data_IF_664540505271
#
_entry.id   IF_664540505271
#
_cell.length_a   1.000
_cell.length_b   1.000
_cell.length_c   1.000
_cell.angle_alpha   90.00
_cell.angle_beta   90.00
_cell.angle_gamma   90.00
#
_symmetry.space_group_name_H-M   'P 1'
#
loop_
_entity.id
_entity.type
_entity.pdbx_description
1 polymer ?
#
# COMPACT_ATOMS: atom_id res chain seq x y z
N UNK A 1 -7.20 5.35 -8.06
CA UNK A 1 -7.55 6.51 -7.27
C UNK A 1 -5.70 6.39 -6.65
N UNK A 2 -4.73 7.45 -6.35
CA UNK A 2 -4.06 7.40 -5.77
C UNK A 2 -3.73 7.75 -4.33
N UNK A 3 -2.57 6.64 -4.16
CA UNK A 3 -2.33 6.94 -2.58
C UNK A 3 -1.31 7.89 -2.20
N UNK A 4 -1.02 8.54 -1.40
CA UNK A 4 0.04 9.00 -1.36
C UNK A 4 0.58 8.28 -0.29
N UNK A 5 2.22 8.26 -0.41
CA UNK A 5 3.23 7.80 0.63
C UNK A 5 3.60 8.79 1.55
N UNK A 6 3.23 8.72 3.08
CA UNK A 6 4.24 8.93 4.31
C UNK A 6 5.50 8.29 4.07
N UNK A 7 6.53 9.79 4.51
CA UNK A 7 8.27 8.17 5.16
C UNK A 7 7.70 7.97 6.48
N UNK A 8 7.05 8.02 7.21
CA UNK A 8 6.34 7.44 8.50
C UNK A 8 5.40 8.37 9.07
N UNK A 9 4.62 7.11 9.86
CA UNK A 9 3.58 8.46 10.25
C UNK A 9 3.96 8.20 11.94
N UNK A 10 3.77 9.73 12.23
CA UNK A 10 4.33 10.31 13.97
C UNK A 10 3.63 9.25 14.71
N UNK A 11 4.25 8.97 15.56
CA UNK A 11 4.41 8.20 16.60
C UNK A 11 3.43 9.03 17.88
N UNK A 12 2.02 8.72 18.60
CA UNK A 12 1.66 9.14 19.30
C UNK A 12 2.07 9.28 20.51
N UNK A 13 1.93 10.54 21.74
CA UNK A 13 2.52 10.74 22.52
C UNK A 13 1.98 9.93 23.57
N UNK A 14 2.64 9.48 25.02
CA UNK A 14 2.51 8.79 25.57
C UNK A 14 2.08 7.06 25.73
N UNK A 15 1.93 6.55 24.70
CA UNK A 15 2.23 5.33 23.66
C UNK A 15 2.80 4.53 24.12
N UNK A 16 3.19 3.24 24.75
CA UNK A 16 4.79 2.83 24.87
C UNK A 16 4.38 1.60 24.01
N UNK A 17 5.34 1.77 22.88
CA UNK A 17 4.46 0.64 21.39
C UNK A 17 6.42 -0.39 21.95
N UNK A 18 7.01 -0.40 23.33
CA UNK A 18 7.26 -1.78 23.54
C UNK A 18 6.74 -2.86 24.74
N UNK A 19 5.30 -2.01 24.65
CA UNK A 19 4.54 -2.82 25.82
C UNK A 19 4.20 -4.39 24.54
N UNK A 20 3.40 -5.62 25.57
CA UNK A 20 3.32 -6.95 24.54
C UNK A 20 1.96 -6.24 23.88
N UNK A 21 1.60 -5.51 24.38
CA UNK A 21 -0.14 -5.20 23.69
C UNK A 21 -0.21 -3.70 23.34
N UNK A 22 -0.40 -2.97 22.33
CA UNK A 22 -0.47 -1.81 22.01
C UNK A 22 -1.92 -1.89 21.35
N UNK A 23 -2.87 -0.94 22.14
CA UNK A 23 -4.43 -0.67 21.56
C UNK A 23 -4.49 0.21 20.51
N UNK A 24 -4.73 -0.79 19.41
CA UNK A 24 -5.13 -0.09 18.07
C UNK A 24 -5.79 1.44 17.84
N UNK A 25 -6.77 1.66 18.83
CA UNK A 25 -7.57 2.52 18.85
C UNK A 25 -6.71 3.35 19.35
N UNK A 26 -5.71 3.45 20.17
CA UNK A 26 -5.12 4.73 20.80
C UNK A 26 -3.68 5.16 19.67
N UNK A 27 -3.39 4.38 18.77
CA UNK A 27 -2.70 4.93 17.24
C UNK A 27 -3.26 5.31 16.63
N UNK A 28 -4.30 5.23 16.13
CA UNK A 28 -5.10 5.39 14.69
C UNK A 28 -5.47 6.95 15.10
N UNK A 29 -5.44 7.60 13.94
CA UNK A 29 -5.34 8.97 13.15
C UNK A 29 -7.02 9.11 13.54
N UNK A 30 -7.70 10.12 14.50
CA UNK A 30 -8.80 10.18 14.52
C UNK A 30 -9.46 12.02 13.52
N UNK A 31 -10.67 11.17 13.01
CA UNK A 31 -11.56 12.06 12.56
C UNK A 31 -11.00 13.63 13.53
N UNK A 32 -10.90 15.32 12.77
CA UNK A 32 -10.64 16.65 13.68
C UNK A 32 -9.05 16.28 13.82
N UNK A 33 -8.75 15.56 14.11
CA UNK A 33 -7.05 15.63 14.72
C UNK A 33 -6.03 16.13 13.64
N UNK A 34 -5.40 17.15 14.40
CA UNK A 34 -4.17 17.53 13.37
C UNK A 34 -3.19 17.15 13.14
N UNK A 35 -2.27 16.82 11.85
CA UNK A 35 -0.89 16.04 12.33
C UNK A 35 -0.03 17.17 11.78
N UNK A 36 1.15 17.07 11.96
CA UNK A 36 2.20 17.56 11.04
C UNK A 36 2.77 16.28 10.16
N UNK A 37 3.07 15.89 8.71
CA UNK A 37 3.35 14.64 7.96
C UNK A 37 3.91 15.27 7.05
N UNK A 38 5.45 14.49 7.15
CA UNK A 38 6.66 14.45 6.17
C UNK A 38 6.31 13.49 4.77
N UNK A 39 6.37 14.20 4.02
CA UNK A 39 6.01 13.64 2.28
C UNK A 39 7.15 13.62 1.41
N UNK A 40 7.73 12.74 0.62
CA UNK A 40 8.79 12.53 -0.04
C UNK A 40 8.79 13.52 -1.40
N UNK A 41 9.47 14.38 -1.31
CA UNK A 41 9.45 15.98 -1.96
C UNK A 41 8.82 16.39 -2.72
N UNK A 42 8.06 15.19 -3.83
CA UNK A 42 7.17 15.62 -4.61
C UNK A 42 5.93 15.33 -4.31
N UNK A 43 5.44 14.65 -3.50
CA UNK A 43 4.40 13.80 -3.31
C UNK A 43 3.14 14.39 -2.23
N UNK A 44 3.44 15.61 -1.76
CA UNK A 44 2.57 16.50 -1.21
C UNK A 44 1.99 17.07 -2.13
N UNK A 45 0.41 17.32 -1.54
CA UNK A 45 -0.70 18.04 -2.02
C UNK A 45 -0.16 19.82 -1.68
N UNK A 46 -1.50 20.40 -2.45
CA UNK A 46 -1.51 21.80 -1.87
C UNK A 46 -2.73 22.37 -0.52
N UNK A 47 -2.42 23.45 -0.22
CA UNK A 47 -3.79 23.97 1.01
C UNK A 47 -4.81 23.66 0.22
N UNK A 48 -5.16 22.94 0.86
CA UNK A 48 -7.29 22.76 0.36
C UNK A 48 -7.02 21.79 0.12
N UNK A 49 -6.43 20.25 -0.61
CA UNK A 49 -6.28 19.48 -1.07
C UNK A 49 -6.93 18.42 0.01
N UNK A 50 -7.87 17.23 -0.58
CA UNK A 50 -7.83 16.00 0.83
C UNK A 50 -6.91 14.65 0.08
N UNK A 51 -6.11 14.61 0.56
CA UNK A 51 -5.24 13.76 0.35
C UNK A 51 -5.66 12.22 0.81
N UNK A 52 -5.26 11.28 0.24
CA UNK A 52 -5.69 9.67 0.14
C UNK A 52 -4.18 9.53 1.16
N UNK A 53 -3.91 8.57 2.42
CA UNK A 53 -3.18 8.21 2.56
C UNK A 53 -3.35 6.69 3.58
N UNK A 54 -2.01 5.85 3.55
CA UNK A 54 -2.07 4.80 3.89
C UNK A 54 -1.77 4.69 5.23
N UNK A 55 -2.49 3.81 6.29
CA UNK A 55 -2.24 4.10 7.61
C UNK A 55 -1.93 2.63 7.75
N UNK A 56 -0.95 1.90 8.18
CA UNK A 56 -0.11 0.82 8.41
C UNK A 56 -0.15 0.50 9.82
N UNK A 57 -0.27 -0.51 10.24
CA UNK A 57 0.62 -1.15 11.71
C UNK A 57 1.02 -0.64 11.56
N UNK A 58 2.18 -0.41 12.92
CA UNK A 58 3.70 0.01 13.54
C UNK A 58 4.65 -1.17 12.92
N UNK A 59 4.48 -2.45 12.90
CA UNK A 59 5.29 -3.80 12.54
C UNK A 59 5.60 -3.49 10.93
N UNK A 60 4.33 -3.75 10.11
CA UNK A 60 4.19 -3.49 8.73
C UNK A 60 4.54 -1.95 7.74
N UNK A 61 4.74 -1.03 9.19
CA UNK A 61 4.98 0.12 8.34
C UNK A 61 6.49 0.07 8.40
N UNK A 62 7.57 -0.57 9.13
CA UNK A 62 8.54 -0.96 8.98
C UNK A 62 8.71 -2.04 8.14
N UNK A 63 8.63 -3.15 8.41
CA UNK A 63 8.74 -4.52 7.96
C UNK A 63 8.36 -4.58 6.51
N UNK A 64 6.79 -4.04 6.48
CA UNK A 64 5.77 -4.59 5.00
C UNK A 64 4.78 -5.39 5.26
N UNK A 65 4.19 -5.55 5.06
CA UNK A 65 2.84 -6.94 5.37
C UNK A 65 3.52 -8.40 4.37
N UNK A 66 4.89 -8.51 4.35
CA UNK A 66 5.12 -9.33 3.72
C UNK A 66 5.92 -10.56 4.90
N UNK A 67 6.07 -9.81 6.01
CA UNK A 67 6.41 -10.48 7.88
C UNK A 67 4.70 -10.82 8.64
N UNK A 68 3.73 -9.67 8.40
CA UNK A 68 2.71 -10.01 8.97
C UNK A 68 1.44 -9.66 8.03
N UNK A 69 0.96 -10.75 7.29
CA UNK A 69 -0.03 -10.82 6.64
C UNK A 69 -1.37 -10.02 7.24
N UNK A 70 -1.69 -10.56 8.84
CA UNK A 70 -2.89 -10.83 8.97
C UNK A 70 -3.08 -9.13 9.74
N UNK A 71 -1.92 -8.26 9.55
CA UNK A 71 -2.42 -6.59 10.17
C UNK A 71 -2.66 -6.04 8.54
N UNK A 72 -3.16 -6.23 7.14
CA UNK A 72 -3.92 -6.29 6.44
C UNK A 72 -5.44 -5.52 7.00
N UNK A 73 -5.63 -6.53 8.06
CA UNK A 73 -7.25 -6.23 8.48
C UNK A 73 -7.10 -5.22 9.62
N UNK A 74 -6.03 -4.40 9.74
CA UNK A 74 -5.83 -3.31 10.70
C UNK A 74 -5.02 -2.16 10.17
N UNK A 75 -5.32 -2.58 8.65
CA UNK A 75 -4.60 -1.14 7.89
C UNK A 75 -6.01 -0.35 7.73
N UNK A 76 -5.80 1.10 7.29
CA UNK A 76 -6.30 2.30 7.00
C UNK A 76 -6.35 3.06 6.03
N UNK A 77 -7.43 2.89 5.47
CA UNK A 77 -7.28 4.27 4.48
C UNK A 77 -7.39 5.86 5.31
N UNK A 78 -6.71 6.35 5.35
CA UNK A 78 -6.67 7.70 5.90
C UNK A 78 -6.92 9.22 5.00
N UNK A 79 -7.98 10.03 5.32
CA UNK A 79 -8.12 11.15 4.49
C UNK A 79 -7.75 12.42 5.09
N UNK A 80 -7.16 12.90 4.70
CA UNK A 80 -6.14 14.03 5.40
C UNK A 80 -6.56 15.43 4.19
N UNK A 81 -7.05 16.14 4.79
CA UNK A 81 -7.22 17.84 4.57
C UNK A 81 -5.71 18.71 4.38
N UNK A 82 -5.29 19.07 3.80
CA UNK A 82 -4.18 20.16 3.60
C UNK A 82 -4.58 21.60 4.33
N UNK A 83 -3.97 21.58 5.59
CA UNK A 83 -4.34 23.19 5.80
C UNK A 83 -3.23 23.94 5.70
N UNK A 84 -1.62 23.25 5.63
CA UNK A 84 -0.69 24.51 5.14
C UNK A 84 0.54 23.51 4.74
N UNK A 85 1.53 23.87 3.73
CA UNK A 85 2.81 23.23 3.54
C UNK A 85 3.54 24.09 3.68
N UNK A 86 4.48 23.48 4.44
CA UNK A 86 5.88 24.12 4.99
C UNK A 86 7.01 23.30 4.41
N UNK A 87 7.67 24.05 3.69
CA UNK A 87 8.59 23.98 2.62
C UNK A 87 10.08 24.67 3.02
N UNK A 88 10.96 23.99 3.87
CA UNK A 88 12.50 24.10 3.90
C UNK A 88 13.08 23.76 2.80
N UNK A 89 14.67 24.06 2.51
CA UNK A 89 15.60 23.39 1.71
C UNK A 89 15.76 21.40 1.77
N UNK A 90 15.38 21.29 3.04
CA UNK A 90 15.62 20.09 3.07
C UNK A 90 14.09 18.74 3.46
N UNK A 91 12.96 19.89 4.05
CA UNK A 91 12.22 18.96 4.39
C UNK A 91 10.81 19.63 3.55
N UNK A 92 9.90 18.64 3.62
CA UNK A 92 8.61 19.22 3.16
C UNK A 92 7.46 18.54 4.07
N UNK A 93 6.92 19.55 5.17
CA UNK A 93 5.61 19.04 5.56
C UNK A 93 4.25 19.80 5.66
N UNK A 94 3.74 19.32 6.01
CA UNK A 94 2.36 19.44 5.41
C UNK A 94 1.29 18.95 6.97
N UNK A 95 0.88 20.37 7.48
CA UNK A 95 -0.23 19.90 8.61
C UNK A 95 -1.71 20.01 7.89
N UNK A 96 -2.44 18.74 8.54
CA UNK A 96 -3.10 18.44 7.91
C UNK A 96 -4.24 17.77 9.17
N UNK A 97 -5.21 18.47 8.57
CA UNK A 97 -6.75 17.55 9.19
C UNK A 97 -7.27 16.39 9.21
N UNK A 98 -7.20 15.36 10.10
CA UNK A 98 -7.88 14.08 9.65
C UNK A 98 -9.81 14.18 8.99
N UNK A 99 -9.73 14.00 8.24
CA UNK A 99 -10.98 14.04 7.33
C UNK A 99 -12.02 12.43 8.15
N UNK A 100 -11.13 11.34 7.51
CA UNK A 100 -11.51 10.40 7.74
C UNK A 100 -10.64 9.56 8.06
N UNK A 101 -11.03 8.18 8.84
CA UNK A 101 -9.98 6.76 8.72
C UNK A 101 -11.01 5.67 8.80
N UNK A 102 -10.98 4.97 7.61
CA UNK A 102 -11.58 3.83 7.29
C UNK A 102 -10.66 2.45 7.04
N UNK A 103 -11.16 1.26 7.49
CA UNK A 103 -10.52 0.17 7.37
C UNK A 103 -10.55 0.38 6.20
N UNK A 104 -9.51 -0.75 5.07
CA UNK A 104 -9.18 -0.93 3.71
C UNK A 104 -9.76 -2.12 3.14
N UNK A 105 -10.10 -2.78 3.81
CA UNK A 105 -10.73 -4.02 3.40
C UNK A 105 -12.30 -3.85 2.90
N UNK A 106 -12.73 -3.48 4.09
CA UNK A 106 -14.30 -2.82 3.32
C UNK A 106 -14.32 -1.74 2.56
N UNK A 107 -13.36 -1.03 2.41
CA UNK A 107 -13.38 -0.07 0.94
C UNK A 107 -13.13 -0.88 0.33
N UNK A 108 -12.27 -1.56 0.07
CA UNK A 108 -11.22 -2.47 -1.69
C UNK A 108 -12.96 -3.44 -2.02
N UNK A 109 -13.55 -4.11 -1.03
CA UNK A 109 -14.80 -4.63 -1.08
C UNK A 109 -15.82 -4.15 -1.44
N UNK A 110 -15.81 -2.45 -1.55
CA UNK A 110 -17.09 -1.79 -1.98
C UNK A 110 -16.55 -1.08 -3.13
N UNK A 111 -15.44 -1.10 -3.96
CA UNK A 111 -15.17 -0.50 -5.20
C UNK A 111 -16.16 -1.70 -6.03
N UNK A 112 -16.51 -0.50 -7.09
CA UNK A 112 -17.11 -0.64 -8.73
C UNK A 112 -16.14 -1.16 -9.63
N UNK A 113 -16.75 -1.80 -10.55
CA UNK A 113 -15.42 -2.45 -11.62
C UNK A 113 -15.42 -1.03 -12.19
N UNK A 114 -14.41 -0.94 -12.51
CA UNK A 114 -13.68 0.17 -13.20
C UNK A 114 -13.52 1.65 -12.91
N UNK A 115 -13.91 1.21 -11.07
CA UNK A 115 -13.66 2.62 -10.29
C UNK A 115 -12.35 2.70 -10.06
N UNK A 116 -11.52 4.04 -10.47
CA UNK A 116 -10.40 4.48 -10.63
C UNK A 116 -9.53 3.54 -10.85
N UNK A 117 -9.39 3.09 -12.08
CA UNK A 117 -8.77 1.72 -12.62
C UNK A 117 -7.36 2.58 -12.75
N UNK A 118 -6.11 1.22 -12.56
CA UNK A 118 -4.81 1.39 -12.76
C UNK A 118 -4.74 0.49 -13.56
N UNK A 119 -3.17 0.34 -14.02
CA UNK A 119 -2.67 -0.70 -14.96
C UNK A 119 -1.31 -1.12 -13.86
N UNK A 120 -0.82 -2.50 -13.91
CA UNK A 120 0.43 -2.85 -13.34
C UNK A 120 1.74 -2.19 -13.73
N UNK A 121 2.86 -2.27 -12.99
CA UNK A 121 3.92 -1.77 -13.91
C UNK A 121 4.73 -2.61 -14.83
N UNK A 122 5.25 -1.62 -15.72
CA UNK A 122 5.79 -1.89 -16.75
C UNK A 122 7.03 -1.38 -16.74
N UNK A 123 8.02 -2.40 -17.07
CA UNK A 123 9.48 -1.65 -17.46
C UNK A 123 9.66 -1.84 -18.75
N UNK A 124 10.59 -0.83 -19.22
CA UNK A 124 11.37 -1.22 -20.51
C UNK A 124 12.76 -1.27 -20.07
N UNK A 125 12.80 -2.41 -20.94
CA UNK A 125 14.69 -2.54 -21.32
C UNK A 125 14.59 -2.32 -22.53
N UNK A 126 15.81 -1.34 -22.37
CA UNK A 126 16.69 -0.64 -23.14
C UNK A 126 18.09 -1.12 -23.83
N UNK A 127 18.36 -2.40 -22.81
CA UNK A 127 19.45 -3.10 -23.51
C UNK A 127 19.17 -4.61 -24.73
N UNK A 128 17.91 -4.37 -24.90
CA UNK A 128 17.65 -5.40 -25.94
C UNK A 128 17.76 -4.75 -27.48
N UNK A 129 17.54 -5.39 -28.47
CA UNK A 129 17.38 -4.91 -29.92
C UNK A 129 16.71 -5.98 -30.64
N UNK A 130 15.25 -5.13 -30.66
CA UNK A 130 14.97 -3.97 -30.58
C UNK A 130 14.64 -4.18 -28.68
N UNK A 131 14.40 -2.88 -28.41
CA UNK A 131 13.68 -2.48 -26.65
C UNK A 131 12.71 -3.29 -26.58
N UNK A 132 12.43 -4.13 -25.48
CA UNK A 132 11.39 -4.69 -24.99
C UNK A 132 10.96 -4.28 -23.43
N UNK A 133 9.54 -4.23 -23.84
CA UNK A 133 8.32 -3.61 -22.64
C UNK A 133 7.88 -5.00 -21.46
N UNK A 134 8.11 -5.59 -20.38
CA UNK A 134 7.58 -6.57 -20.02
C UNK A 134 6.90 -5.89 -17.91
N UNK A 135 6.28 -6.80 -17.81
CA UNK A 135 5.53 -6.22 -17.02
C UNK A 135 6.34 -6.95 -15.70
N UNK A 136 6.50 -5.67 -14.42
CA UNK A 136 7.63 -6.21 -13.41
C UNK A 136 7.47 -7.27 -12.65
N UNK A 137 6.34 -7.69 -12.59
CA UNK A 137 5.73 -9.09 -12.14
C UNK A 137 6.23 -10.72 -13.01
N UNK A 138 6.75 -9.94 -14.04
CA UNK A 138 7.24 -11.20 -14.95
C UNK A 138 8.81 -11.49 -14.64
N UNK A 139 9.48 -10.29 -14.05
CA UNK A 139 10.96 -10.37 -13.60
C UNK A 139 11.03 -11.19 -12.06
N UNK A 140 9.77 -10.92 -11.48
CA UNK A 140 10.19 -11.68 -10.19
C UNK A 140 10.94 -12.70 -9.40
N UNK A 141 11.51 -12.84 -8.66
CA UNK A 141 12.47 -13.69 -7.94
C UNK A 141 12.44 -14.21 -6.60
N UNK A 142 11.27 -13.26 -6.18
CA UNK A 142 10.82 -13.81 -4.96
C UNK A 142 9.28 -13.26 -4.98
N UNK A 143 8.90 -13.90 -4.25
CA UNK A 143 7.22 -13.78 -4.53
C UNK A 143 6.66 -14.52 -3.25
N UNK A 144 5.59 -14.04 -2.34
CA UNK A 144 5.18 -14.49 -1.44
C UNK A 144 3.32 -14.15 -1.20
N UNK A 145 2.65 -14.94 -1.06
CA UNK A 145 1.11 -14.76 -0.97
C UNK A 145 0.20 -14.79 0.61
N UNK A 146 -0.57 -14.37 0.80
CA UNK A 146 -1.78 -14.77 2.18
C UNK A 146 -2.62 -13.99 1.34
N UNK A 147 -3.66 -15.04 2.12
CA UNK A 147 -5.26 -15.17 1.72
C UNK A 147 -5.37 -14.13 3.25
N UNK A 148 -6.16 -13.16 3.29
CA UNK A 148 -6.53 -12.50 4.42
C UNK A 148 -8.11 -11.82 3.81
N UNK A 149 -9.21 -12.36 4.85
CA UNK A 149 -10.91 -11.97 4.86
C UNK A 149 -11.54 -12.68 3.21
N UNK A 150 -10.77 -13.47 2.60
CA UNK A 150 -11.17 -13.79 1.26
C UNK A 150 -10.91 -12.89 -0.15
N UNK A 151 -9.67 -12.05 0.08
CA UNK A 151 -9.06 -11.34 -0.51
C UNK A 151 -7.17 -11.87 -0.40
N UNK A 152 -6.46 -11.82 -1.59
CA UNK A 152 -5.53 -12.95 -2.05
C UNK A 152 -4.13 -11.64 -1.74
N UNK A 153 -3.22 -11.71 -1.13
CA UNK A 153 -2.49 -10.51 -0.80
C UNK A 153 -1.20 -11.16 -1.88
N UNK A 154 -0.89 -10.45 -2.78
CA UNK A 154 0.74 -10.56 -2.85
C UNK A 154 1.75 -9.74 -2.63
N UNK A 155 3.20 -10.58 -2.20
CA UNK A 155 4.35 -9.40 -2.28
C UNK A 155 4.91 -10.24 -3.06
N UNK A 156 6.11 -9.23 -3.85
CA UNK A 156 6.80 -9.59 -4.85
C UNK A 156 7.96 -8.78 -4.82
N UNK A 157 9.22 -9.12 -5.15
CA UNK A 157 11.08 -8.53 -5.55
C UNK A 157 11.38 -8.59 -6.33
N UNK A 158 11.75 -8.17 -7.47
CA UNK A 158 13.02 -8.34 -8.42
C UNK A 158 14.48 -7.99 -8.06
N UNK A 159 15.11 -8.82 -8.98
CA UNK A 159 16.60 -8.55 -8.48
C UNK A 159 17.46 -7.14 -8.76
N UNK A 160 16.13 -6.10 -9.46
CA UNK A 160 16.58 -4.88 -9.71
C UNK A 160 16.25 -3.95 -8.15
N UNK A 161 15.99 -4.52 -7.19
CA UNK A 161 15.57 -3.93 -5.92
C UNK A 161 14.07 -3.05 -6.15
N UNK A 162 13.27 -3.68 -6.87
CA UNK A 162 11.85 -3.36 -7.29
C UNK A 162 11.24 -4.04 -6.23
N UNK A 163 10.04 -3.22 -5.47
CA UNK A 163 9.36 -4.37 -4.64
C UNK A 163 7.42 -4.19 -5.28
N UNK A 164 7.08 -5.28 -5.43
CA UNK A 164 5.17 -4.72 -5.49
C UNK A 164 4.89 -5.85 -4.43
N UNK A 165 3.51 -4.70 -4.19
CA UNK A 165 2.17 -5.40 -3.62
C UNK A 165 1.10 -5.42 -4.28
N UNK A 166 0.44 -6.28 -4.46
CA UNK A 166 -0.90 -6.45 -4.78
C UNK A 166 -1.69 -6.60 -3.96
N UNK A 167 -3.24 -6.84 -3.65
CA UNK A 167 -4.38 -7.10 -3.43
C UNK A 167 -5.41 -8.01 -4.57
N UNK A 168 -5.20 -8.77 -4.49
CA UNK A 168 -7.01 -9.10 -5.67
C UNK A 168 -7.98 -10.10 -5.30
N UNK A 169 -8.60 -9.99 -6.10
CA UNK A 169 -10.08 -10.69 -5.68
C UNK A 169 -10.66 -11.57 -7.02
N UNK A 170 -10.89 -12.77 -7.12
CA UNK A 170 -11.35 -13.61 -7.57
C UNK A 170 -12.51 -14.04 -7.61
N UNK A 171 -13.44 -13.41 -8.59
CA UNK A 171 -15.23 -13.80 -8.80
C UNK A 171 -15.20 -14.44 -9.91
N UNK A 172 -15.73 -15.57 -10.08
CA UNK A 172 -16.07 -15.97 -11.19
C UNK A 172 -15.42 -16.92 -12.08
N UNK A 173 -14.06 -16.90 -11.64
CA UNK A 173 -12.96 -17.13 -12.52
C UNK A 173 -12.40 -15.91 -12.75
N UNK A 174 -12.75 -14.60 -12.68
CA UNK A 174 -11.97 -13.88 -13.18
C UNK A 174 -11.67 -12.98 -12.12
N UNK A 175 -10.26 -12.41 -12.46
CA UNK A 175 -9.17 -11.87 -11.58
C UNK A 175 -9.01 -10.30 -11.60
N UNK A 176 -9.54 -9.74 -10.59
CA UNK A 176 -9.64 -8.22 -9.81
C UNK A 176 -8.40 -7.50 -9.14
N UNK A 177 -7.98 -6.83 -9.69
CA UNK A 177 -6.91 -6.06 -8.82
C UNK A 177 -8.04 -4.78 -8.10
N UNK A 178 -7.37 -4.73 -6.84
CA UNK A 178 -7.75 -4.16 -6.11
C UNK A 178 -6.90 -3.16 -5.64
N UNK A 179 -5.93 -3.27 -5.13
CA UNK A 179 -4.52 -2.52 -4.45
C UNK A 179 -3.47 -2.91 -5.22
N UNK A 180 -2.56 -1.58 -5.78
CA UNK A 180 -1.08 -1.55 -6.05
C UNK A 180 0.05 -0.90 -5.87
N UNK A 181 0.67 -1.64 -4.85
CA UNK A 181 1.86 -0.43 -4.49
C UNK A 181 2.86 -0.94 -5.19
N UNK A 182 4.38 -0.51 -5.73
CA UNK A 182 5.04 -0.67 -6.47
C UNK A 182 6.20 0.75 -5.50
N UNK A 183 7.44 -0.11 -5.41
CA UNK A 183 8.52 1.01 -5.49
C UNK A 183 10.07 0.65 -5.75
N UNK A 184 10.73 1.40 -6.26
CA UNK A 184 11.97 1.12 -7.21
C UNK A 184 13.11 2.61 -7.07
N UNK A 185 13.91 2.40 -7.38
CA UNK A 185 15.01 3.47 -7.04
C UNK A 185 14.87 4.83 -8.11
N UNK A 186 13.78 4.23 -8.83
CA UNK A 186 13.19 5.81 -9.43
C UNK A 186 12.11 6.54 -8.94
N UNK A 187 11.43 5.51 -7.84
CA UNK A 187 10.60 6.26 -6.92
C UNK A 187 9.39 5.19 -6.61
N UNK A 188 8.15 5.47 -5.92
CA UNK A 188 6.85 4.55 -6.02
C UNK A 188 5.80 5.11 -5.96
N UNK A 189 5.05 4.18 -5.79
CA UNK A 189 2.85 4.55 -6.28
C UNK A 189 2.61 3.75 -5.22
N UNK A 190 1.01 3.95 -5.02
CA UNK A 190 0.24 3.51 -4.37
C UNK A 190 -0.74 3.72 -4.86
N UNK A 191 -1.70 2.78 -5.71
CA UNK A 191 -3.04 2.99 -6.18
C UNK A 191 -3.99 2.24 -5.30
N UNK A 192 -5.45 2.49 -4.93
CA UNK A 192 -6.35 1.64 -5.20
C UNK A 192 -7.24 1.60 -5.93
N UNK A 193 -8.43 0.95 -6.63
CA UNK A 193 -9.57 0.82 -7.59
C UNK A 193 -9.58 -0.47 -7.96
N UNK A 194 -10.67 -0.76 -8.54
CA UNK A 194 -10.96 -2.04 -9.04
C UNK A 194 -11.16 -2.43 -10.49
N UNK A 195 -10.32 -2.69 -11.21
CA UNK A 195 -10.16 -3.52 -12.25
C UNK A 195 -10.37 -4.62 -12.67
N UNK A 196 -10.91 -4.94 -13.70
CA UNK A 196 -10.51 -6.68 -14.13
C UNK A 196 -9.68 -6.89 -15.21
N UNK A 197 -8.23 -7.53 -14.15
CA UNK A 197 -7.25 -7.62 -15.30
C UNK A 197 -7.28 -9.10 -16.30
N UNK A 198 -6.68 -8.68 -17.25
CA UNK A 198 -6.78 -9.29 -18.96
C UNK A 198 -5.31 -9.85 -19.34
N UNK A 199 -5.29 -10.58 -20.20
CA UNK A 199 -4.60 -11.09 -21.03
C UNK A 199 -3.00 -11.08 -20.56
N UNK A 200 -2.05 -10.35 -20.50
CA UNK A 200 -1.05 -10.35 -20.21
C UNK A 200 -0.55 -10.53 -18.20
N UNK A 201 -1.48 -9.47 -17.81
CA UNK A 201 -1.46 -8.84 -16.44
C UNK A 201 -2.41 -9.95 -15.96
N UNK A 202 -3.28 -10.59 -16.35
CA UNK A 202 -3.76 -11.73 -15.62
C UNK A 202 -2.83 -13.29 -15.56
N UNK A 203 -2.35 -13.27 -16.61
CA UNK A 203 -1.37 -14.38 -16.56
C UNK A 203 -0.09 -14.08 -16.15
N UNK A 204 0.46 -12.73 -15.80
CA UNK A 204 1.46 -12.51 -14.56
C UNK A 204 0.92 -12.64 -13.41
N UNK A 205 -0.39 -12.17 -13.13
CA UNK A 205 -0.63 -12.49 -11.91
C UNK A 205 -1.16 -13.69 -10.91
N UNK A 206 -1.33 -14.57 -11.85
CA UNK A 206 -2.05 -16.06 -11.87
C UNK A 206 -0.70 -17.28 -11.59
N UNK A 207 0.53 -16.59 -12.74
CA UNK A 207 1.43 -17.20 -12.42
C UNK A 207 2.78 -16.38 -11.14
N UNK A 208 2.57 -16.07 -10.89
CA UNK A 208 2.93 -15.15 -9.71
C UNK A 208 2.23 -15.62 -8.26
N UNK A 209 1.10 -16.13 -8.70
CA UNK A 209 0.08 -16.70 -7.12
C UNK A 209 0.40 -18.60 -7.31
N UNK A 210 0.83 -18.81 -8.66
CA UNK A 210 1.26 -19.99 -8.72
C UNK A 210 2.58 -20.47 -7.73
N UNK A 211 3.50 -19.65 -8.28
CA UNK A 211 5.00 -20.02 -7.85
C UNK A 211 5.47 -19.06 -6.64
N UNK A 212 4.24 -18.50 -5.60
CA UNK A 212 4.22 -17.88 -4.56
C UNK A 212 4.22 -18.93 -3.21
N UNK A 213 5.14 -18.24 -2.56
CA UNK A 213 4.97 -18.93 -1.00
C UNK A 213 3.96 -18.48 0.01
N UNK A 214 3.66 -19.40 0.44
CA UNK A 214 2.90 -19.07 1.44
C UNK A 214 3.23 -18.16 2.61
N UNK A 215 2.74 -16.86 3.01
CA UNK A 215 3.18 -15.73 4.11
C UNK A 215 2.28 -16.42 5.33
N UNK A 216 2.74 -15.88 6.51
CA UNK A 216 2.23 -16.33 7.77
C UNK A 216 2.79 -14.66 8.48
N UNK A 217 2.44 -14.93 10.00
CA UNK A 217 2.91 -13.67 10.51
C UNK A 217 4.02 -14.36 11.32
N UNK A 218 5.21 -13.72 11.08
CA UNK A 218 6.28 -14.12 11.89
C UNK A 218 6.54 -13.71 13.19
N UNK A 219 5.24 -13.53 13.95
CA UNK A 219 5.26 -13.30 15.60
C UNK A 219 3.48 -13.05 15.70
N UNK A 220 3.25 -12.99 17.45
CA UNK A 220 2.42 -13.20 17.86
C UNK A 220 1.37 -11.80 17.57
N UNK A 221 -0.01 -11.73 18.17
CA UNK A 221 -0.33 -10.52 17.89
C UNK A 221 0.09 -9.95 19.00
N UNK A 222 0.54 -8.47 18.50
CA UNK A 222 0.45 -7.88 19.96
C UNK A 222 -0.83 -5.92 19.41
N UNK A 223 -1.60 -5.96 18.40
CA UNK A 223 -2.54 -4.99 18.56
C UNK A 223 -3.79 -5.29 18.77
N UNK A 224 -4.50 -4.86 20.23
CA UNK A 224 -5.20 -4.98 20.96
C UNK A 224 -6.57 -3.94 20.07
N UNK A 225 -7.43 -4.32 20.69
CA UNK A 225 -8.64 -3.68 19.85
C UNK A 225 -8.99 -2.39 20.52
#
# INVERSE_FOLDING_TARGET
MKIHYLETWPRVDGVDYAAETVSLKAILPAPGQQLSLAFALADGGQTGDVLRLLWQPPFSAENGWSERPSELRQTFLVSAKVLRVVRDEADCRHDVEIVSCEALFPVLKALREDEASWQLPTVLDTQTDPPHVFLTLEEVIWCGMATVDGLTYIAASTAAEAYMQLIVEEVGGQLFGLFCAHSDPGGAFCRIGRRRLGGREERAVRQAMQTSRPLADSCGPYLGA
#
